data_IF_850861445489
#
_entry.id   IF_850861445489
#
_cell.length_a   1.000
_cell.length_b   1.000
_cell.length_c   1.000
_cell.angle_alpha   90.00
_cell.angle_beta   90.00
_cell.angle_gamma   90.00
#
_symmetry.space_group_name_H-M   'P 1'
#
loop_
_entity.id
_entity.type
_entity.pdbx_description
1 polymer ?
#
# COMPACT_ATOMS: atom_id res chain seq x y z
N UNK A 1 9.31 23.12 -12.88
CA UNK A 1 8.65 22.21 -12.61
C UNK A 1 8.42 21.87 -11.33
N UNK A 2 7.32 21.54 -10.38
CA UNK A 2 7.37 21.12 -8.89
C UNK A 2 7.20 19.31 -9.09
N UNK A 3 8.26 18.77 -8.22
CA UNK A 3 8.27 17.76 -8.34
C UNK A 3 7.68 16.99 -7.37
N UNK A 4 6.91 17.49 -6.02
CA UNK A 4 6.12 17.12 -4.97
C UNK A 4 5.20 18.39 -4.89
N UNK A 5 3.75 17.47 -4.20
CA UNK A 5 2.99 18.23 -3.73
C UNK A 5 2.07 18.21 -2.63
N UNK A 6 2.17 19.39 -1.59
CA UNK A 6 1.35 18.81 -0.64
C UNK A 6 -0.31 17.66 -0.73
N UNK A 7 -0.03 16.48 -0.08
CA UNK A 7 -1.23 16.12 -0.14
C UNK A 7 -1.54 15.67 1.33
N UNK A 8 -1.66 16.63 2.43
CA UNK A 8 -1.67 16.34 3.63
C UNK A 8 -2.81 16.79 3.78
N UNK A 9 -3.39 18.27 3.17
CA UNK A 9 -4.74 18.73 3.39
C UNK A 9 -5.85 17.71 3.60
N UNK A 10 -6.21 17.66 4.69
CA UNK A 10 -7.66 16.63 4.38
C UNK A 10 -8.80 16.61 3.81
N UNK A 11 -8.79 18.19 3.86
CA UNK A 11 -10.23 18.73 3.14
C UNK A 11 -9.84 18.57 1.35
N UNK A 12 -9.00 18.62 1.14
CA UNK A 12 -8.92 18.31 -0.59
C UNK A 12 -8.89 17.50 -1.34
N UNK A 13 -10.01 17.00 -1.55
CA UNK A 13 -10.52 15.85 -2.04
C UNK A 13 -9.88 15.58 -3.68
N UNK A 14 -9.54 16.72 -4.38
CA UNK A 14 -8.53 16.54 -5.60
C UNK A 14 -7.34 15.51 -5.35
N UNK A 15 -6.49 15.01 -4.07
CA UNK A 15 -5.57 14.58 -4.18
C UNK A 15 -5.80 13.00 -3.76
N UNK A 16 -7.16 12.83 -3.36
CA UNK A 16 -7.75 10.90 -3.26
C UNK A 16 -7.29 10.07 -4.12
N UNK A 17 -7.23 10.69 -5.75
CA UNK A 17 -6.93 10.08 -6.92
C UNK A 17 -5.36 10.16 -7.33
N UNK A 18 -4.47 11.10 -7.23
CA UNK A 18 -3.01 11.09 -6.89
C UNK A 18 -2.39 9.99 -5.66
N UNK A 19 -3.25 9.76 -4.64
CA UNK A 19 -2.58 9.12 -4.11
C UNK A 19 -3.52 7.50 -4.22
N UNK A 20 -4.69 7.50 -4.91
CA UNK A 20 -4.87 5.93 -5.25
C UNK A 20 -3.82 5.38 -6.21
N UNK A 21 -3.58 6.21 -7.30
CA UNK A 21 -2.62 6.28 -8.29
C UNK A 21 -1.43 5.60 -7.66
N UNK A 22 -0.90 6.47 -6.95
CA UNK A 22 0.62 6.22 -6.19
C UNK A 22 0.63 4.66 -5.34
N UNK A 23 -0.34 4.27 -4.95
CA UNK A 23 -0.39 3.05 -4.15
C UNK A 23 -0.40 1.86 -5.47
N UNK A 24 -1.56 1.76 -6.31
CA UNK A 24 -1.17 1.04 -7.45
C UNK A 24 -0.14 0.99 -7.94
N UNK A 25 0.37 2.27 -8.13
CA UNK A 25 1.56 1.97 -8.73
C UNK A 25 2.50 0.96 -8.10
N UNK A 26 2.59 1.57 -7.07
CA UNK A 26 3.60 0.50 -5.83
C UNK A 26 3.51 -1.07 -6.20
N UNK A 27 2.21 -1.13 -6.08
CA UNK A 27 1.50 -2.36 -5.62
C UNK A 27 1.90 -3.50 -6.89
N UNK A 28 1.83 -2.85 -8.40
CA UNK A 28 1.67 -3.26 -9.47
C UNK A 28 3.14 -3.66 -9.00
N UNK A 29 4.21 -3.34 -8.76
CA UNK A 29 5.38 -3.25 -8.84
C UNK A 29 5.91 -4.67 -7.96
N UNK A 30 5.32 -4.35 -6.40
CA UNK A 30 5.29 -5.52 -5.35
C UNK A 30 5.28 -7.05 -6.07
N UNK A 31 3.53 -6.90 -7.08
CA UNK A 31 2.90 -8.38 -7.51
C UNK A 31 3.98 -8.68 -8.42
N UNK A 32 4.50 -7.96 -9.58
CA UNK A 32 5.52 -7.96 -10.44
C UNK A 32 6.97 -8.90 -9.73
N UNK A 33 7.41 -7.71 -8.76
CA UNK A 33 8.85 -8.32 -8.18
C UNK A 33 8.37 -10.49 -7.17
N UNK A 34 7.32 -9.89 -7.04
CA UNK A 34 6.57 -11.20 -5.71
C UNK A 34 6.99 -12.46 -6.65
N UNK A 35 5.88 -12.15 -7.98
CA UNK A 35 6.12 -13.67 -8.65
C UNK A 35 7.21 -13.94 -9.34
N UNK A 36 7.86 -12.88 -10.21
CA UNK A 36 8.99 -13.39 -10.70
C UNK A 36 10.31 -13.65 -8.93
N UNK A 37 9.65 -14.39 -7.70
CA UNK A 37 10.44 -14.66 -6.98
C UNK A 37 11.71 -14.08 -6.59
N UNK A 38 11.47 -12.52 -6.39
CA UNK A 38 12.50 -11.79 -6.35
C UNK A 38 12.73 -11.68 -4.71
N UNK A 39 11.54 -11.45 -3.86
CA UNK A 39 11.30 -11.81 -2.45
C UNK A 39 11.57 -12.80 -1.52
N UNK A 40 11.51 -13.96 -2.54
CA UNK A 40 11.79 -15.58 -2.36
C UNK A 40 10.97 -15.48 -1.14
N UNK A 41 9.39 -15.39 -0.91
CA UNK A 41 8.94 -15.79 -0.43
C UNK A 41 7.85 -16.33 -1.14
N UNK A 42 7.18 -17.79 -0.58
CA UNK A 42 6.58 -18.43 -0.81
C UNK A 42 5.35 -18.33 -0.27
N UNK A 43 4.92 -18.11 1.07
CA UNK A 43 3.34 -17.33 1.25
C UNK A 43 3.35 -16.09 0.41
N UNK A 44 4.02 -15.25 0.27
CA UNK A 44 3.55 -14.34 -0.71
C UNK A 44 3.32 -14.04 -1.84
N UNK A 45 3.91 -15.06 -2.59
CA UNK A 45 3.32 -15.86 -3.81
C UNK A 45 2.08 -16.87 -4.04
N UNK A 46 2.03 -17.46 -3.32
CA UNK A 46 0.52 -18.06 -2.90
C UNK A 46 -0.22 -17.07 -2.72
N UNK A 47 -0.14 -15.81 -1.90
CA UNK A 47 -1.42 -14.68 -1.40
C UNK A 47 -2.01 -14.27 -2.77
N UNK A 48 -0.77 -13.69 -3.75
CA UNK A 48 -1.18 -13.26 -4.96
C UNK A 48 -1.92 -14.55 -6.06
N UNK A 49 -1.34 -15.42 -5.91
CA UNK A 49 -1.99 -16.95 -6.88
C UNK A 49 -3.47 -17.10 -6.61
N UNK A 50 -3.31 -17.34 -4.90
CA UNK A 50 -4.79 -17.79 -4.69
C UNK A 50 -6.04 -16.67 -4.41
N UNK A 51 -5.78 -15.73 -3.99
CA UNK A 51 -6.66 -14.72 -3.97
C UNK A 51 -6.76 -13.42 -5.34
N UNK A 52 -5.62 -13.46 -5.85
CA UNK A 52 -5.68 -12.50 -6.96
C UNK A 52 -6.34 -11.36 -7.05
N UNK A 53 -7.11 -11.10 -7.21
CA UNK A 53 -8.12 -9.25 -7.56
C UNK A 53 -7.85 -8.99 -5.84
N UNK A 54 -8.62 -10.15 -5.27
CA UNK A 54 -8.96 -9.72 -3.91
C UNK A 54 -7.45 -9.37 -3.06
N UNK A 55 -6.20 -10.28 -2.90
CA UNK A 55 -5.60 -9.69 -2.29
C UNK A 55 -4.45 -8.22 -2.74
N UNK A 56 -5.34 -7.91 -4.03
CA UNK A 56 -4.62 -6.53 -4.55
C UNK A 56 -5.52 -5.73 -3.82
N UNK A 57 -7.03 -5.86 -3.80
CA UNK A 57 -7.30 -5.27 -3.22
C UNK A 57 -7.33 -4.59 -1.73
N UNK A 58 -7.13 -5.93 -0.46
CA UNK A 58 -6.91 -5.88 0.50
C UNK A 58 -5.75 -4.97 0.74
N UNK A 59 -4.71 -4.94 0.07
CA UNK A 59 -3.06 -4.54 0.03
C UNK A 59 -3.31 -3.40 -0.32
N UNK A 60 -3.85 -2.88 -1.46
CA UNK A 60 -3.91 -0.91 -1.63
C UNK A 60 -5.15 -0.42 -0.96
N UNK A 61 -6.52 -0.70 -0.43
CA UNK A 61 -7.46 -0.26 0.61
C UNK A 61 -6.75 0.06 1.64
N UNK A 62 -5.94 -0.98 2.23
CA UNK A 62 -4.98 -0.78 3.57
C UNK A 62 -4.21 0.47 3.87
N UNK A 63 -3.10 0.27 2.80
CA UNK A 63 -2.15 1.51 2.30
C UNK A 63 -3.05 2.79 2.29
N UNK A 64 -4.50 2.78 1.85
CA UNK A 64 -5.12 3.93 1.27
C UNK A 64 -5.66 4.34 2.68
N UNK A 65 -6.29 3.59 3.20
CA UNK A 65 -6.88 4.10 4.59
C UNK A 65 -5.77 4.76 5.79
N UNK A 66 -4.49 4.02 5.70
CA UNK A 66 -3.01 4.67 6.51
C UNK A 66 -3.11 6.21 6.09
N UNK A 67 -2.74 6.38 4.87
CA UNK A 67 -2.60 7.60 4.48
C UNK A 67 -3.81 8.37 4.59
N UNK A 68 -4.83 8.06 4.18
CA UNK A 68 -6.41 9.16 4.69
C UNK A 68 -6.11 9.19 6.37
N UNK A 69 -5.64 8.15 7.35
CA UNK A 69 -5.71 8.46 8.34
C UNK A 69 -4.85 9.43 8.74
N UNK A 70 -3.38 9.50 8.16
CA UNK A 70 -2.12 10.28 8.14
C UNK A 70 -2.57 11.93 7.44
N UNK A 71 -3.37 11.81 6.71
CA UNK A 71 -3.99 13.52 6.48
C UNK A 71 -5.03 14.01 7.65
N UNK A 72 -5.18 13.01 8.03
CA UNK A 72 -7.01 13.80 8.66
C UNK A 72 -5.58 14.14 10.36
N UNK A 73 -4.63 13.11 10.47
CA UNK A 73 -4.04 13.66 12.00
C UNK A 73 -2.82 14.82 11.30
N UNK A 74 -2.18 14.77 10.58
CA UNK A 74 -1.38 15.75 9.97
C UNK A 74 -1.19 16.84 10.67
N UNK A 75 -2.30 17.28 10.24
CA UNK A 75 -2.19 19.18 11.35
C UNK A 75 -2.69 19.06 12.59
N UNK A 76 -2.77 18.35 13.32
CA UNK A 76 -3.02 18.12 14.59
C UNK A 76 -1.22 18.08 15.03
N UNK A 77 -0.58 17.56 14.44
CA UNK A 77 1.04 17.45 14.50
C UNK A 77 2.08 18.84 13.62
N UNK A 78 1.58 18.67 13.01
CA UNK A 78 2.46 20.04 12.38
C UNK A 78 1.69 21.47 11.17
N UNK A 79 2.01 22.87 11.43
CA UNK A 79 1.58 23.66 11.04
C UNK A 79 1.86 23.80 9.35
N UNK A 80 2.96 23.32 9.41
CA UNK A 80 3.31 23.36 7.14
C UNK A 80 3.72 22.06 7.37
N UNK A 81 3.31 21.67 5.53
CA UNK A 81 3.69 20.56 4.53
C UNK A 81 5.37 20.21 4.67
N UNK A 82 5.19 19.18 5.10
CA UNK A 82 6.88 18.79 4.67
C UNK A 82 6.67 16.81 4.43
N UNK A 83 7.02 16.91 3.14
CA UNK A 83 6.71 15.29 2.54
C UNK A 83 7.72 14.10 3.85
N UNK A 84 8.31 13.94 3.90
CA UNK A 84 9.63 13.85 5.20
C UNK A 84 8.56 13.85 6.46
N UNK A 85 8.03 14.65 6.88
CA UNK A 85 7.07 14.54 8.33
C UNK A 85 5.90 13.75 8.00
N UNK A 86 5.62 13.85 6.50
CA UNK A 86 4.01 13.24 6.28
C UNK A 86 4.63 11.84 6.13
N UNK A 87 5.45 11.62 5.75
CA UNK A 87 6.45 10.48 5.65
C UNK A 87 5.98 8.77 6.83
N UNK A 88 7.00 10.37 7.82
CA UNK A 88 7.42 9.57 9.42
C UNK A 88 5.84 9.25 10.15
N UNK A 89 4.87 10.37 9.95
CA UNK A 89 3.89 10.08 10.43
C UNK A 89 3.05 8.46 10.04
N UNK A 90 2.92 8.66 8.44
CA UNK A 90 2.69 7.44 7.62
C UNK A 90 3.00 5.99 8.54
N UNK A 91 4.35 6.30 8.32
CA UNK A 91 5.11 5.15 9.00
C UNK A 91 4.74 4.69 10.41
N UNK A 92 4.74 6.19 11.05
CA UNK A 92 4.26 5.47 12.91
C UNK A 92 2.84 5.01 12.73
N UNK A 93 1.75 5.64 11.95
CA UNK A 93 0.47 5.20 11.84
C UNK A 93 0.35 3.40 11.49
N UNK A 94 1.27 3.20 10.03
CA UNK A 94 1.32 1.92 9.85
C UNK A 94 1.83 1.02 10.08
N UNK A 95 3.14 1.08 11.39
CA UNK A 95 3.71 -0.11 12.05
C UNK A 95 2.65 -0.03 13.48
N UNK A 96 1.65 0.96 13.62
CA UNK A 96 0.68 0.72 14.93
C UNK A 96 -0.33 -0.03 14.07
N UNK A 97 -0.69 -0.19 12.96
CA UNK A 97 -1.87 -0.86 12.37
C UNK A 97 -1.22 -2.06 12.65
N UNK A 98 -0.21 -2.54 11.65
CA UNK A 98 0.69 -4.06 11.58
C UNK A 98 0.67 -4.89 12.93
N UNK A 99 0.98 -3.88 14.15
CA UNK A 99 0.81 -4.64 15.36
C UNK A 99 -0.49 -5.13 15.79
N UNK A 100 -1.10 -4.20 15.69
CA UNK A 100 -2.40 -4.41 16.16
C UNK A 100 -3.39 -5.40 15.05
N UNK A 101 -3.14 -5.68 13.92
CA UNK A 101 -3.66 -5.97 13.27
C UNK A 101 -2.95 -8.10 12.71
N UNK A 102 -1.64 -7.99 13.33
CA UNK A 102 -1.10 -8.96 13.88
C UNK A 102 -1.88 -9.95 14.84
N UNK A 103 -2.31 -9.27 16.21
CA UNK A 103 -2.94 -9.40 17.26
C UNK A 103 -4.19 -9.73 16.98
N UNK A 104 -5.06 -9.32 16.34
CA UNK A 104 -6.27 -9.58 15.48
C UNK A 104 -6.48 -11.13 14.85
N UNK A 105 -5.66 -10.87 13.60
CA UNK A 105 -5.54 -12.43 12.93
C UNK A 105 -4.84 -13.44 13.49
N UNK A 106 -4.26 -13.23 14.40
CA UNK A 106 -3.78 -14.33 15.19
C UNK A 106 -4.73 -15.24 16.69
N UNK A 107 -5.56 -14.04 16.51
CA UNK A 107 -6.38 -14.49 17.30
C UNK A 107 -7.65 -15.27 17.08
N UNK A 108 -8.15 -15.15 15.62
CA UNK A 108 -9.04 -15.68 15.11
C UNK A 108 -8.72 -16.82 14.90
N UNK A 109 -9.51 -18.46 14.82
CA UNK A 109 -9.38 -19.76 14.73
C UNK A 109 -8.88 -19.54 13.44
N UNK A 110 -7.99 -20.83 13.20
CA UNK A 110 -7.88 -21.20 12.27
C UNK A 110 -9.37 -21.88 11.34
N UNK A 111 -9.44 -21.93 10.25
CA UNK A 111 -10.80 -22.22 9.14
C UNK A 111 -12.00 -21.44 9.06
N UNK A 112 -11.39 -20.16 9.78
CA UNK A 112 -12.36 -19.57 9.58
C UNK A 112 -12.47 -18.15 8.55
N UNK A 113 -11.42 -17.78 8.54
CA UNK A 113 -10.77 -16.84 7.04
C UNK A 113 -9.96 -17.62 6.48
N UNK A 114 -9.76 -17.96 5.06
CA UNK A 114 -8.80 -18.14 4.67
C UNK A 114 -8.41 -17.14 4.22
N UNK A 115 -8.24 -15.88 3.89
CA UNK A 115 -6.55 -14.70 4.43
C UNK A 115 -6.13 -14.42 5.25
N UNK A 116 -6.73 -14.59 6.43
CA UNK A 116 -5.75 -14.80 7.82
C UNK A 116 -5.31 -15.99 8.07
N UNK A 117 -6.12 -16.65 7.72
CA UNK A 117 -5.38 -17.95 7.65
C UNK A 117 -3.36 -18.07 7.06
N UNK A 118 -3.73 -17.43 5.54
CA UNK A 118 -2.46 -16.68 4.90
C UNK A 118 -1.32 -16.08 5.48
N UNK A 119 -1.96 -14.96 6.43
CA UNK A 119 -1.23 -13.96 7.34
C UNK A 119 -0.66 -14.83 8.42
N UNK A 120 -1.04 -15.91 9.25
CA UNK A 120 -0.61 -16.78 10.00
C UNK A 120 0.36 -17.35 9.18
N UNK A 121 0.41 -17.93 8.57
CA UNK A 121 1.55 -18.27 7.55
C UNK A 121 2.37 -17.66 7.13
N UNK A 122 2.46 -16.50 6.82
CA UNK A 122 3.38 -15.45 6.29
C UNK A 122 4.44 -15.00 7.67
N UNK A 123 3.37 -14.63 8.69
CA UNK A 123 4.20 -14.36 9.94
C UNK A 123 5.23 -15.02 10.46
N UNK A 124 5.00 -16.46 10.26
CA UNK A 124 6.28 -17.57 10.53
C UNK A 124 7.17 -17.81 9.85
N UNK A 125 6.88 -17.49 8.21
CA UNK A 125 7.70 -16.84 7.41
C UNK A 125 8.75 -16.30 7.96
N UNK A 126 8.04 -14.98 7.45
CA UNK A 126 9.28 -13.68 7.47
C UNK A 126 9.42 -13.06 8.81
N UNK A 127 8.33 -13.20 10.17
CA UNK A 127 8.87 -12.76 11.40
C UNK A 127 8.79 -11.21 11.22
N UNK A 128 9.88 -10.24 11.74
CA UNK A 128 9.63 -8.93 11.88
C UNK A 128 10.15 -8.13 10.28
N UNK A 129 10.45 -9.18 9.36
CA UNK A 129 10.75 -8.32 8.32
C UNK A 129 9.42 -7.92 6.98
N UNK A 130 8.43 -7.80 7.53
CA UNK A 130 6.98 -7.73 7.29
C UNK A 130 6.79 -6.29 7.57
N UNK A 131 6.80 -5.96 8.34
CA UNK A 131 6.78 -4.87 8.68
C UNK A 131 7.94 -3.52 7.82
N UNK A 132 9.48 -3.87 7.50
CA UNK A 132 10.42 -3.22 6.85
C UNK A 132 9.74 -3.71 5.31
N UNK A 133 8.92 -4.44 4.90
CA UNK A 133 8.58 -4.30 3.62
C UNK A 133 7.25 -3.72 3.42
N UNK A 134 6.49 -3.22 4.25
CA UNK A 134 5.25 -2.61 4.48
C UNK A 134 6.01 -1.40 4.47
N UNK A 135 6.68 -0.95 5.36
CA UNK A 135 7.25 0.48 5.51
C UNK A 135 7.58 0.85 4.35
N UNK A 136 8.61 0.32 3.33
CA UNK A 136 8.97 0.74 2.08
C UNK A 136 8.00 0.64 1.30
N UNK A 137 6.99 0.31 1.36
CA UNK A 137 5.63 0.15 0.54
C UNK A 137 4.91 1.60 0.39
N UNK A 138 4.61 2.07 2.24
CA UNK A 138 4.20 3.33 2.54
C UNK A 138 5.16 4.08 2.24
N UNK A 139 6.44 4.55 1.97
CA UNK A 139 7.63 5.08 1.45
C UNK A 139 7.17 5.52 0.42
N UNK A 140 7.04 4.94 -0.80
CA UNK A 140 7.11 4.97 -1.95
C UNK A 140 5.90 5.29 -2.55
N UNK A 141 4.67 4.80 -1.74
CA UNK A 141 3.01 5.56 -2.09
C UNK A 141 3.15 6.85 -1.89
N UNK A 142 3.67 7.24 -0.64
CA UNK A 142 3.33 8.46 -0.65
C UNK A 142 4.23 9.71 -1.40
N UNK A 143 5.48 8.75 -1.56
CA UNK A 143 6.36 9.53 -2.74
C UNK A 143 5.63 9.76 -3.84
N UNK A 144 5.43 8.83 -4.15
CA UNK A 144 4.50 8.67 -5.84
C UNK A 144 2.92 9.23 -5.68
N UNK A 145 2.25 9.26 -4.84
CA UNK A 145 1.16 10.34 -4.09
C UNK A 145 1.65 11.61 -4.73
N UNK A 146 2.89 12.37 -3.75
CA UNK A 146 3.10 13.41 -3.62
C UNK A 146 3.66 14.01 -5.02
N UNK A 147 3.92 13.18 -6.15
CA UNK A 147 4.59 13.44 -7.28
C UNK A 147 3.37 13.67 -8.11
N UNK A 148 2.18 12.56 -8.39
CA UNK A 148 1.02 12.72 -9.29
C UNK A 148 0.16 13.63 -8.79
N UNK A 149 0.22 13.99 -7.22
CA UNK A 149 -0.44 15.34 -7.23
C UNK A 149 -0.54 17.00 -7.66
N UNK A 150 1.09 16.10 -8.96
CA UNK A 150 1.68 17.47 -9.57
C UNK A 150 1.04 17.42 -11.11
N UNK A 151 0.34 16.53 -10.75
CA UNK A 151 0.30 15.99 -12.67
C UNK A 151 -1.81 17.01 -12.83
N UNK A 152 -1.87 16.82 -14.20
CA UNK A 152 -3.51 17.02 -14.09
C UNK A 152 -4.38 16.01 -13.83
N UNK A 153 -5.63 16.50 -14.05
CA UNK A 153 -6.67 14.98 -13.36
C UNK A 153 -6.48 14.32 -14.81
N UNK A 154 -6.56 14.47 -15.71
CA UNK A 154 -6.91 13.56 -16.88
C UNK A 154 -5.19 12.80 -17.05
N UNK A 155 -4.37 13.34 -16.80
CA UNK A 155 -3.20 12.21 -16.58
C UNK A 155 -3.03 11.20 -15.45
N UNK A 156 -3.90 11.81 -14.34
CA UNK A 156 -3.77 11.10 -13.30
C UNK A 156 -5.01 9.72 -13.75
N UNK A 157 -6.17 10.57 -14.29
CA UNK A 157 -7.43 9.09 -14.87
C UNK A 157 -6.40 8.10 -16.14
N UNK A 158 -5.66 8.75 -16.71
CA UNK A 158 -5.09 7.89 -17.78
C UNK A 158 -4.10 7.02 -17.06
N UNK A 159 -3.28 7.16 -15.76
CA UNK A 159 -2.22 6.73 -15.00
C UNK A 159 -3.18 5.22 -14.38
N UNK A 160 -4.28 5.79 -13.52
CA UNK A 160 -5.22 4.91 -13.15
C UNK A 160 -5.68 3.82 -14.11
N UNK A 161 -6.23 4.25 -15.47
CA UNK A 161 -6.87 2.66 -15.96
C UNK A 161 -5.61 2.57 -16.85
N UNK A 162 -4.42 2.94 -17.35
CA UNK A 162 -3.42 1.87 -17.19
C UNK A 162 -3.10 1.16 -16.45
N UNK A 163 -2.29 1.15 -14.92
CA UNK A 163 -2.41 0.69 -13.39
C UNK A 163 -3.20 -0.54 -13.62
N UNK A 164 -4.47 -0.14 -14.00
CA UNK A 164 -5.60 -1.38 -13.47
C UNK A 164 -5.76 -2.37 -14.56
N UNK A 165 -5.06 -1.61 -16.00
CA UNK A 165 -5.20 -2.88 -17.19
C UNK A 165 -4.69 -3.97 -16.81
N UNK A 166 -3.08 -3.24 -16.38
CA UNK A 166 -1.99 -3.95 -16.45
C UNK A 166 -1.84 -4.99 -15.31
N UNK A 167 -2.92 -4.66 -13.97
CA UNK A 167 -2.68 -5.86 -12.96
C UNK A 167 -3.16 -7.11 -13.33
N UNK A 168 -3.90 -7.28 -13.99
CA UNK A 168 -4.41 -9.01 -14.42
C UNK A 168 -3.73 -9.62 -15.05
N UNK A 169 -2.82 -8.55 -16.24
CA UNK A 169 -1.63 -9.87 -16.89
C UNK A 169 -0.85 -9.95 -16.26
N UNK A 170 -0.28 -9.13 -14.89
CA UNK A 170 0.58 -9.15 -14.11
C UNK A 170 0.19 -10.37 -13.01
N UNK A 171 -0.82 -10.33 -12.41
CA UNK A 171 -1.26 -11.35 -11.51
C UNK A 171 -1.22 -13.06 -12.26
N UNK A 172 -1.46 -12.94 -13.49
CA UNK A 172 -1.72 -14.40 -14.56
C UNK A 172 -0.10 -14.85 -14.83
N UNK A 173 1.12 -14.00 -14.53
CA UNK A 173 1.90 -14.31 -15.20
C UNK A 173 2.30 -15.97 -14.52
N UNK A 174 2.97 -16.84 -15.30
CA UNK A 174 3.22 -18.20 -14.87
C UNK A 174 5.05 -18.61 -15.12
N UNK A 175 5.63 -18.74 -14.20
CA UNK A 175 6.91 -19.36 -14.22
C UNK A 175 6.99 -20.31 -13.19
#
# INVERSE_FOLDING_TARGET
MKLFSDISNFNNVSDYLPILNGILFVETFIIFFTLHNFFRSKKLTFWYQKFQLSAVLADVTIVFLVIILTRFLYPFFFSQFSLILFILLALFLQITHDILFYKFFTWVPRGINAMLDVFKDYATEIKQKAIIGDSMIMIFSSLLASHFATYSFNMNIINLIFTLYFIPYVLFIKY
#
